data_IF_780366581901
#
_entry.id   IF_780366581901
#
_cell.length_a   1.000
_cell.length_b   1.000
_cell.length_c   1.000
_cell.angle_alpha   90.00
_cell.angle_beta   90.00
_cell.angle_gamma   90.00
#
_symmetry.space_group_name_H-M   'P 1'
#
loop_
_entity.id
_entity.type
_entity.pdbx_description
1 polymer ?
#
# COMPACT_ATOMS: atom_id res chain seq x y z
N UNK A 1 5.64 -24.17 9.82
CA UNK A 1 5.03 -22.71 10.02
C UNK A 1 5.47 -22.18 11.17
N UNK A 2 4.97 -20.57 11.66
CA UNK A 2 5.76 -20.23 12.79
C UNK A 2 6.25 -20.59 14.25
N UNK A 3 5.27 -21.80 14.56
CA UNK A 3 5.47 -22.42 15.76
C UNK A 3 5.99 -23.47 15.66
N UNK A 4 6.39 -24.03 14.57
CA UNK A 4 6.91 -25.44 14.45
C UNK A 4 7.72 -25.93 13.15
N UNK A 5 7.58 -24.97 12.40
CA UNK A 5 8.73 -25.61 10.93
C UNK A 5 8.06 -26.85 10.33
N UNK A 6 6.77 -27.16 10.68
CA UNK A 6 6.65 -29.29 10.24
C UNK A 6 5.16 -28.49 9.30
N UNK A 7 4.60 -27.39 9.25
CA UNK A 7 3.96 -27.18 7.77
C UNK A 7 5.00 -26.34 6.38
N UNK A 8 4.80 -26.92 5.64
CA UNK A 8 4.73 -26.15 3.95
C UNK A 8 3.85 -26.06 3.57
N UNK A 9 3.57 -24.23 2.83
CA UNK A 9 2.88 -23.85 1.71
C UNK A 9 3.30 -23.92 0.30
N UNK A 10 2.62 -24.91 -0.61
CA UNK A 10 3.31 -24.95 -1.83
C UNK A 10 1.95 -24.20 -2.57
N UNK A 11 2.66 -22.97 -3.82
CA UNK A 11 1.59 -22.34 -4.36
C UNK A 11 2.55 -22.69 -5.81
N UNK A 12 0.99 -24.13 -6.41
CA UNK A 12 0.98 -24.63 -7.72
C UNK A 12 0.11 -24.32 -8.54
N UNK A 13 0.64 -24.11 -9.61
CA UNK A 13 -0.63 -23.60 -11.53
C UNK A 13 -1.33 -25.60 -11.39
N UNK A 14 -2.45 -25.45 -11.27
CA UNK A 14 -3.02 -27.10 -11.55
C UNK A 14 -3.14 -27.31 -13.29
N UNK A 15 -2.45 -28.47 -13.73
CA UNK A 15 -2.45 -28.62 -15.28
C UNK A 15 -3.79 -29.77 -15.47
N UNK A 16 -5.01 -29.08 -14.99
CA UNK A 16 -6.36 -30.35 -15.22
C UNK A 16 -6.74 -30.04 -13.92
N UNK A 17 -8.04 -31.31 -13.85
CA UNK A 17 -8.79 -31.12 -12.61
C UNK A 17 -7.85 -32.00 -11.35
N UNK A 18 -7.96 -31.05 -10.59
CA UNK A 18 -7.17 -31.42 -9.13
C UNK A 18 -7.26 -32.53 -7.77
N UNK A 19 -9.03 -32.80 -8.30
CA UNK A 19 -9.18 -33.75 -7.51
C UNK A 19 -10.17 -34.98 -8.27
N UNK A 20 -10.10 -36.17 -7.42
CA UNK A 20 -10.30 -37.35 -8.23
C UNK A 20 -11.31 -37.55 -8.70
N UNK A 21 -12.47 -36.81 -8.07
CA UNK A 21 -13.81 -36.89 -8.86
C UNK A 21 -14.06 -35.75 -10.00
N UNK A 22 -13.21 -34.95 -10.48
CA UNK A 22 -13.26 -34.26 -11.43
C UNK A 22 -13.22 -32.41 -10.72
N UNK A 23 -12.94 -32.27 -9.76
CA UNK A 23 -13.42 -30.86 -8.87
C UNK A 23 -11.77 -30.49 -9.56
N UNK A 24 -12.08 -28.93 -9.10
CA UNK A 24 -10.62 -28.22 -8.56
C UNK A 24 -10.31 -27.93 -7.68
N UNK A 25 -10.86 -28.84 -6.82
CA UNK A 25 -10.51 -29.15 -5.31
C UNK A 25 -10.62 -29.78 -5.04
N UNK A 26 -10.17 -30.37 -3.22
CA UNK A 26 -10.66 -31.70 -3.05
C UNK A 26 -11.66 -31.37 -1.56
N UNK A 27 -11.66 -30.11 -0.80
CA UNK A 27 -12.69 -29.66 -0.29
C UNK A 27 -14.43 -29.48 -0.84
N UNK A 28 -15.44 -29.94 0.29
CA UNK A 28 -16.62 -30.03 0.02
C UNK A 28 -17.24 -28.87 0.57
N UNK A 29 -18.32 -28.72 0.14
CA UNK A 29 -19.40 -27.61 1.20
C UNK A 29 -19.17 -25.75 0.99
N UNK A 30 -19.42 -25.55 1.40
CA UNK A 30 -19.80 -23.96 1.09
C UNK A 30 -17.86 -23.54 0.99
N UNK A 31 -17.05 -24.19 1.24
CA UNK A 31 -15.94 -24.42 1.14
C UNK A 31 -15.14 -24.81 0.37
N UNK A 32 -16.09 -25.10 -1.14
CA UNK A 32 -16.00 -25.34 -2.37
C UNK A 32 -15.80 -23.85 -3.29
N UNK A 33 -15.99 -22.88 -2.38
CA UNK A 33 -15.03 -21.21 -2.98
C UNK A 33 -13.64 -21.57 -2.62
N UNK A 34 -12.74 -22.17 -3.88
CA UNK A 34 -11.45 -21.50 -3.51
C UNK A 34 -11.36 -19.97 -4.00
N UNK A 35 -11.17 -19.65 -2.37
CA UNK A 35 -10.50 -17.96 -1.87
C UNK A 35 -9.01 -17.97 -2.76
N UNK A 36 -9.07 -17.49 -4.11
CA UNK A 36 -8.37 -17.43 -5.08
C UNK A 36 -8.77 -18.22 -6.11
N UNK A 37 -9.31 -17.35 -7.20
CA UNK A 37 -8.62 -17.43 -8.38
C UNK A 37 -7.14 -16.60 -8.06
N UNK A 38 -6.72 -17.37 -8.32
CA UNK A 38 -4.96 -16.99 -7.67
C UNK A 38 -4.16 -16.40 -8.89
N UNK A 39 -5.45 -15.55 -9.73
CA UNK A 39 -4.85 -14.59 -10.58
C UNK A 39 -4.63 -13.17 -10.23
N UNK A 40 -5.93 -12.90 -9.11
CA UNK A 40 -6.15 -11.86 -8.57
C UNK A 40 -5.68 -11.89 -7.60
N UNK A 41 -5.69 -12.73 -6.38
CA UNK A 41 -4.69 -13.02 -5.49
C UNK A 41 -3.24 -12.80 -5.45
N UNK A 42 -2.56 -13.63 -6.68
CA UNK A 42 -1.27 -13.53 -6.93
C UNK A 42 -1.12 -11.91 -6.95
N UNK A 43 -1.98 -10.97 -8.14
CA UNK A 43 -1.94 -9.61 -8.22
C UNK A 43 -2.02 -9.07 -6.90
N UNK A 44 -3.01 -9.30 -5.92
CA UNK A 44 -3.19 -9.15 -5.07
C UNK A 44 -1.67 -9.60 -3.54
N UNK A 45 -0.88 -10.44 -3.70
CA UNK A 45 0.00 -10.79 -3.10
C UNK A 45 1.33 -10.33 -3.78
N UNK A 46 1.41 -10.10 -5.12
CA UNK A 46 2.30 -9.43 -5.73
C UNK A 46 2.12 -8.44 -5.35
N UNK A 47 1.36 -7.47 -5.63
CA UNK A 47 1.22 -5.44 -5.24
C UNK A 47 1.09 -5.49 -3.78
N UNK A 48 0.78 -6.53 -2.73
CA UNK A 48 1.07 -6.19 -1.89
C UNK A 48 2.54 -6.18 -1.60
N UNK A 49 3.42 -6.94 -2.19
CA UNK A 49 4.30 -6.96 -2.19
C UNK A 49 5.38 -5.88 -2.56
N UNK A 50 4.77 -5.34 -3.86
CA UNK A 50 5.49 -3.84 -4.87
C UNK A 50 5.14 -2.58 -3.79
N UNK A 51 4.08 -2.68 -3.67
CA UNK A 51 4.16 -1.65 -2.38
C UNK A 51 4.54 -1.73 -0.89
N UNK A 52 5.04 -3.04 -0.83
CA UNK A 52 5.91 -3.18 0.11
C UNK A 52 7.69 -2.79 -0.17
N UNK A 53 7.93 -3.04 -1.40
CA UNK A 53 8.97 -2.70 -2.23
C UNK A 53 9.14 -1.20 -2.23
N UNK A 54 8.16 -0.24 -3.03
CA UNK A 54 7.96 0.79 -3.14
C UNK A 54 8.58 1.56 -1.45
N UNK A 55 8.04 1.23 -0.07
CA UNK A 55 8.27 1.47 1.20
C UNK A 55 9.62 1.08 1.72
N UNK A 56 9.57 0.32 1.33
CA UNK A 56 11.54 -0.69 1.80
C UNK A 56 12.55 0.64 0.44
N UNK A 57 12.26 0.47 -0.75
CA UNK A 57 12.68 1.69 -1.35
C UNK A 57 13.11 3.09 -0.84
N UNK A 58 11.88 3.53 -0.11
CA UNK A 58 11.74 4.28 0.26
C UNK A 58 12.71 4.98 1.68
N UNK A 59 12.69 3.69 2.38
CA UNK A 59 13.60 3.77 3.60
C UNK A 59 15.33 3.69 3.67
N UNK A 60 15.32 2.99 2.18
CA UNK A 60 16.57 2.79 1.84
C UNK A 60 16.86 4.32 1.11
N UNK A 61 16.24 4.77 0.50
CA UNK A 61 16.74 6.44 0.36
C UNK A 61 16.48 7.17 1.45
N UNK A 62 16.01 6.99 2.33
CA UNK A 62 15.79 7.69 3.80
C UNK A 62 17.29 8.00 4.53
N UNK A 63 18.29 6.41 4.37
CA UNK A 63 19.18 6.10 4.86
C UNK A 63 20.14 6.96 4.18
N UNK A 64 19.60 7.29 2.90
CA UNK A 64 20.78 7.68 2.03
C UNK A 64 20.88 9.60 1.80
N UNK A 65 19.81 9.80 2.86
CA UNK A 65 19.55 11.30 2.88
C UNK A 65 21.51 12.37 2.98
N UNK A 66 21.95 11.77 4.15
CA UNK A 66 23.27 12.23 4.30
C UNK A 66 24.61 12.34 2.62
N UNK A 67 24.21 10.86 2.58
CA UNK A 67 25.53 10.47 1.10
C UNK A 67 24.86 11.60 0.32
N UNK A 68 25.76 12.74 0.11
CA UNK A 68 25.34 13.98 -1.28
C UNK A 68 25.74 12.89 -2.60
N UNK A 69 26.90 12.01 -2.45
CA UNK A 69 26.89 11.00 -3.72
C UNK A 69 26.33 10.33 -4.59
N UNK A 70 25.00 10.04 -3.63
CA UNK A 70 23.95 9.42 -4.15
C UNK A 70 23.06 10.12 -4.83
N UNK A 71 23.08 10.59 -5.84
CA UNK A 71 21.70 11.09 -6.65
C UNK A 71 20.20 10.39 -7.01
N UNK A 72 19.03 10.38 -6.53
CA UNK A 72 18.23 10.28 -7.36
C UNK A 72 17.01 11.29 -7.22
N UNK A 73 15.65 11.13 -8.47
CA UNK A 73 14.60 11.84 -8.32
C UNK A 73 13.68 12.11 -6.54
N UNK A 74 13.93 10.70 -5.72
CA UNK A 74 13.19 10.53 -4.77
C UNK A 74 14.30 11.24 -3.71
N UNK A 75 15.56 10.96 -3.31
CA UNK A 75 16.50 11.72 -2.80
C UNK A 75 16.75 13.25 -2.77
N UNK A 76 16.35 13.47 -4.35
CA UNK A 76 16.20 15.28 -4.34
C UNK A 76 15.02 15.82 -3.36
N UNK A 77 14.07 15.16 -3.42
CA UNK A 77 12.14 15.56 -2.46
C UNK A 77 13.10 15.40 -1.13
N UNK A 78 13.29 14.00 -1.14
CA UNK A 78 14.07 13.84 0.42
C UNK A 78 14.46 14.84 1.23
N UNK A 79 15.62 15.51 0.77
CA UNK A 79 16.49 16.29 0.98
C UNK A 79 16.08 17.21 1.11
N UNK A 80 15.00 17.89 -0.16
CA UNK A 80 14.23 19.55 0.38
C UNK A 80 12.91 19.19 0.32
N UNK A 81 12.19 20.06 1.61
CA UNK A 81 10.84 19.54 2.68
C UNK A 81 10.37 20.74 1.57
N UNK A 82 10.65 21.61 0.76
CA UNK A 82 9.88 22.62 0.20
C UNK A 82 10.11 21.94 -1.20
N UNK A 83 10.50 21.98 -1.91
CA UNK A 83 10.40 21.23 -3.31
C UNK A 83 9.89 19.70 -3.18
N UNK A 84 9.43 19.14 -2.19
CA UNK A 84 8.74 17.98 -1.89
C UNK A 84 7.22 18.37 -1.97
N UNK A 85 7.04 19.66 -0.97
CA UNK A 85 5.59 20.21 -0.62
C UNK A 85 5.11 20.85 -2.01
N UNK A 86 5.87 21.35 -2.65
CA UNK A 86 5.50 21.97 -4.23
C UNK A 86 4.93 21.14 -4.92
N UNK A 87 6.42 20.25 -5.21
CA UNK A 87 5.42 19.06 -6.32
C UNK A 87 4.38 17.86 -5.46
N UNK A 88 3.70 17.93 -4.25
CA UNK A 88 3.04 17.26 -4.03
C UNK A 88 1.34 18.41 -4.60
N UNK A 89 2.18 19.75 -4.08
CA UNK A 89 0.77 20.52 -4.46
C UNK A 89 0.46 20.69 -5.88
N UNK A 90 1.34 20.32 -6.92
CA UNK A 90 0.85 20.38 -8.33
C UNK A 90 0.32 18.98 -8.31
N UNK A 91 0.75 17.62 -7.59
CA UNK A 91 -0.33 15.97 -7.98
C UNK A 91 -1.58 16.38 -7.75
N UNK A 92 -1.14 17.19 -6.14
CA UNK A 92 -2.82 17.53 -5.81
C UNK A 92 -3.68 18.17 -7.03
N UNK A 93 -3.49 18.88 -7.40
CA UNK A 93 -4.40 19.91 -8.62
C UNK A 93 -4.61 19.41 -9.78
N UNK A 94 -3.04 18.24 -10.34
CA UNK A 94 -3.14 17.35 -11.43
C UNK A 94 -4.64 16.01 -11.20
N UNK A 95 -4.26 15.71 -9.89
CA UNK A 95 -5.32 14.41 -9.29
C UNK A 95 -6.76 15.42 -9.59
N UNK A 96 -6.87 16.28 -9.10
CA UNK A 96 -8.60 16.95 -9.02
C UNK A 96 -8.81 17.42 -10.41
N UNK A 97 -8.01 17.67 -11.27
CA UNK A 97 -8.11 18.17 -12.60
C UNK A 97 -8.81 16.89 -13.07
N UNK A 98 -7.87 15.62 -13.43
CA UNK A 98 -7.92 14.84 -14.11
C UNK A 98 -9.57 13.95 -13.42
N UNK A 99 -9.90 14.14 -12.24
CA UNK A 99 -11.33 14.07 -11.51
C UNK A 99 -12.14 14.44 -12.41
N UNK A 100 -11.94 15.43 -13.22
CA UNK A 100 -12.83 16.39 -13.14
C UNK A 100 -12.96 16.25 -14.81
N UNK A 101 -11.59 16.40 -15.57
CA UNK A 101 -11.98 16.22 -17.13
C UNK A 101 -11.34 15.16 -18.21
N UNK A 102 -10.74 14.10 -17.35
CA UNK A 102 -9.95 12.70 -17.83
C UNK A 102 -10.60 11.59 -18.03
N UNK A 103 -9.97 11.04 -18.62
CA UNK A 103 -10.49 9.38 -18.94
C UNK A 103 -9.50 8.33 -17.44
N UNK A 104 -10.65 7.37 -17.16
CA UNK A 104 -10.18 6.71 -15.64
C UNK A 104 -8.39 6.24 -15.75
N UNK A 105 -8.25 6.44 -16.39
CA UNK A 105 -6.58 6.30 -16.69
C UNK A 105 -5.52 6.75 -16.05
N UNK A 106 -6.12 7.99 -16.64
CA UNK A 106 -4.82 9.29 -15.59
C UNK A 106 -5.16 9.85 -14.59
N UNK A 107 -6.73 9.32 -14.03
CA UNK A 107 -6.99 9.47 -12.81
C UNK A 107 -6.39 8.61 -11.69
N UNK A 108 -6.38 6.97 -12.22
CA UNK A 108 -5.47 6.22 -11.82
C UNK A 108 -4.06 6.59 -11.48
N UNK A 109 -3.28 6.96 -12.45
CA UNK A 109 -1.90 7.65 -12.83
C UNK A 109 -1.87 8.72 -11.34
N UNK A 110 -2.48 9.63 -11.56
CA UNK A 110 -2.19 10.75 -10.53
C UNK A 110 -2.81 10.37 -8.79
N UNK A 111 -3.12 9.82 -8.75
CA UNK A 111 -3.79 8.75 -7.70
C UNK A 111 -2.83 8.26 -6.92
N UNK A 112 -1.79 7.78 -7.85
CA UNK A 112 -0.55 7.11 -7.44
C UNK A 112 0.59 7.84 -7.24
N UNK A 113 0.72 9.06 -7.75
CA UNK A 113 1.61 10.10 -7.41
C UNK A 113 1.51 10.66 -6.38
N UNK A 114 0.15 11.01 -6.26
CA UNK A 114 -0.04 11.93 -5.11
C UNK A 114 0.21 10.81 -3.73
N UNK A 115 -0.22 9.73 -3.94
CA UNK A 115 0.19 8.46 -2.86
C UNK A 115 1.28 8.49 -2.52
N UNK A 116 2.36 8.17 -3.69
CA UNK A 116 4.03 8.33 -3.39
C UNK A 116 3.93 9.80 -2.60
N UNK A 117 3.75 11.31 -3.28
CA UNK A 117 4.38 12.68 -3.13
C UNK A 117 4.04 12.46 -1.54
N UNK A 118 2.89 11.81 -0.94
CA UNK A 118 2.59 11.89 0.28
C UNK A 118 2.95 11.79 1.25
N UNK A 119 3.69 10.46 1.14
CA UNK A 119 4.77 9.54 1.20
C UNK A 119 6.24 10.39 1.70
N UNK A 120 6.31 10.72 0.60
CA UNK A 120 7.85 11.53 0.32
C UNK A 120 7.58 12.97 1.31
N UNK A 121 7.19 13.28 1.34
CA UNK A 121 6.61 14.81 2.12
C UNK A 121 6.15 14.54 3.42
N UNK A 122 5.97 13.58 4.04
CA UNK A 122 6.03 12.90 5.20
C UNK A 122 7.17 12.43 5.94
N UNK A 123 7.93 11.86 5.21
CA UNK A 123 9.42 11.77 5.47
C UNK A 123 10.55 12.83 5.30
N UNK A 124 10.52 13.31 4.37
CA UNK A 124 11.21 14.50 4.39
C UNK A 124 11.46 15.94 5.03
N UNK A 125 10.05 16.04 6.20
CA UNK A 125 9.67 16.77 7.42
C UNK A 125 10.85 16.03 8.51
N UNK A 126 10.72 14.52 8.08
CA UNK A 126 11.55 13.81 9.83
C UNK A 126 10.42 12.96 9.99
N UNK A 127 9.32 12.94 9.47
CA UNK A 127 8.34 12.22 9.82
C UNK A 127 8.19 10.90 9.93
N UNK A 128 8.63 10.19 10.77
CA UNK A 128 8.57 8.43 10.79
C UNK A 128 6.68 8.15 10.33
N UNK A 129 6.93 8.00 9.10
CA UNK A 129 5.77 7.56 8.21
C UNK A 129 5.79 6.60 7.60
N UNK A 130 5.76 5.61 7.37
CA UNK A 130 5.73 4.37 6.99
C UNK A 130 4.25 4.25 6.30
N UNK A 131 4.41 3.27 5.09
CA UNK A 131 3.28 2.90 4.50
C UNK A 131 2.41 1.48 5.23
N UNK A 132 2.82 0.85 5.92
CA UNK A 132 2.62 0.26 7.22
C UNK A 132 1.52 0.52 8.04
N UNK A 133 1.90 2.11 8.60
CA UNK A 133 1.65 2.97 9.93
C UNK A 133 0.25 3.10 9.01
N UNK A 134 0.50 3.84 7.80
CA UNK A 134 -0.80 4.59 7.07
C UNK A 134 -1.64 2.93 7.23
N UNK A 135 -1.42 1.81 6.79
CA UNK A 135 -2.47 0.93 6.23
C UNK A 135 -2.90 0.15 7.82
N UNK A 136 -2.28 0.28 8.93
CA UNK A 136 -2.68 -0.27 10.16
C UNK A 136 -3.82 0.77 10.63
N UNK A 137 -3.92 1.75 10.38
CA UNK A 137 -4.73 2.94 10.38
C UNK A 137 -6.27 2.92 9.84
N UNK A 138 -6.13 2.63 8.22
CA UNK A 138 -6.63 2.01 7.71
C UNK A 138 -7.93 1.13 7.50
N UNK A 139 -7.08 0.47 8.40
CA UNK A 139 -7.69 -1.41 9.18
C UNK A 139 -8.29 -0.77 9.67
N UNK A 140 -7.72 -0.28 11.11
CA UNK A 140 -8.46 0.34 12.29
C UNK A 140 -9.58 1.31 11.85
N UNK A 141 -9.93 2.13 10.96
CA UNK A 141 -10.93 2.95 10.35
C UNK A 141 -12.16 1.34 9.79
N UNK A 142 -11.37 1.37 9.13
CA UNK A 142 -12.78 -0.05 8.65
C UNK A 142 -13.06 -1.26 9.87
N UNK A 143 -12.42 -1.32 10.57
CA UNK A 143 -13.11 -2.37 11.95
C UNK A 143 -14.02 -1.59 12.50
N UNK A 144 -13.61 -0.67 12.73
CA UNK A 144 -14.15 0.45 13.85
C UNK A 144 -15.63 1.29 12.99
N UNK A 145 -15.74 0.98 11.74
CA UNK A 145 -16.71 1.18 11.03
C UNK A 145 -17.99 -0.16 10.78
N UNK A 146 -17.50 -0.85 10.73
CA UNK A 146 -18.02 -2.19 10.82
C UNK A 146 -18.45 -3.01 12.30
N UNK A 147 -17.74 -2.44 13.38
CA UNK A 147 -18.39 -2.47 14.59
C UNK A 147 -19.56 -1.72 14.56
N UNK A 148 -19.65 -0.51 13.67
CA UNK A 148 -21.28 0.60 14.45
C UNK A 148 -20.65 1.67 15.67
N UNK A 149 -19.32 1.38 15.73
CA UNK A 149 -19.41 2.77 16.13
C UNK A 149 -18.61 3.99 14.90
N UNK A 150 -19.70 4.37 14.79
CA UNK A 150 -19.91 5.93 14.46
C UNK A 150 -19.36 7.34 14.72
N UNK A 151 -17.62 7.22 15.21
CA UNK A 151 -17.03 7.62 15.52
C UNK A 151 -16.49 8.57 14.12
N UNK A 152 -17.13 8.98 13.11
CA UNK A 152 -16.87 9.59 11.90
C UNK A 152 -15.28 10.66 12.08
N UNK A 153 -14.71 10.59 11.36
CA UNK A 153 -13.20 11.99 11.54
C UNK A 153 -12.47 12.59 12.94
N UNK A 154 -12.58 10.98 13.79
CA UNK A 154 -11.47 11.79 15.26
C UNK A 154 -10.30 11.07 14.39
N UNK A 155 -9.51 12.34 14.12
CA UNK A 155 -7.67 12.32 14.49
C UNK A 155 -7.88 13.01 15.35
N UNK A 156 -6.56 11.88 16.50
CA UNK A 156 -6.64 12.46 17.80
C UNK A 156 -5.39 13.58 16.88
N UNK A 157 -5.58 15.21 17.20
CA UNK A 157 -4.34 16.30 17.29
C UNK A 157 -3.52 15.76 18.31
N UNK A 158 -2.72 14.85 18.41
CA UNK A 158 -1.75 15.76 19.04
C UNK A 158 -1.14 16.97 18.99
N UNK A 159 -1.66 17.20 20.17
CA UNK A 159 -1.05 18.69 20.77
C UNK A 159 -1.96 19.38 21.39
N UNK A 160 -2.11 18.98 22.61
CA UNK A 160 -2.82 19.56 23.82
C UNK A 160 -1.39 19.45 24.81
N UNK A 161 -0.77 20.17 25.27
CA UNK A 161 0.47 20.21 26.28
C UNK A 161 -0.10 20.88 26.90
N UNK A 162 -0.36 20.55 27.96
CA UNK A 162 -0.86 21.81 29.24
C UNK A 162 0.65 22.18 29.74
#
# INVERSE_FOLDING_TARGET
DCEGGDTLLVLANPAGPTCSEGGRTCFDGDEKRIVGDVAMQRLRWGLGGQVVRIDDTLDERTAQIEDTAVQSYSLGLLRDPNKALKKFGEEVMEFVQAVIEEPEKDVEQELADLMFGALILARSREKDVSLESVLRILVARNEAKRAGSDERFAVPIKGETR
#
